data_IF_039694974869
#
_entry.id   IF_039694974869
#
_cell.length_a   1.000
_cell.length_b   1.000
_cell.length_c   1.000
_cell.angle_alpha   90.00
_cell.angle_beta   90.00
_cell.angle_gamma   90.00
#
_symmetry.space_group_name_H-M   'P 1'
#
loop_
_entity.id
_entity.type
_entity.pdbx_description
1 polymer ?
#
# COMPACT_ATOMS: atom_id res chain seq x y z
N UNK A 1 -4.41 -15.05 -14.49
CA UNK A 1 -4.59 -14.22 -14.81
C UNK A 1 -3.71 -13.02 -13.47
N UNK A 2 -2.76 -12.52 -13.70
CA UNK A 2 -1.61 -12.06 -12.49
C UNK A 2 -2.43 -11.19 -11.40
N UNK A 3 -2.57 -11.04 -10.32
CA UNK A 3 -2.74 -10.04 -9.39
C UNK A 3 -2.25 -8.85 -9.17
N UNK A 4 -2.65 -7.89 -8.57
CA UNK A 4 -2.17 -6.19 -8.69
C UNK A 4 -1.97 -6.07 -7.41
N UNK A 5 -0.72 -5.37 -7.58
CA UNK A 5 -0.30 -4.16 -6.33
C UNK A 5 -0.31 -2.88 -6.30
N UNK A 6 -0.40 -1.85 -5.86
CA UNK A 6 -0.33 -0.24 -6.09
C UNK A 6 0.87 -0.32 -4.63
N UNK A 7 1.98 0.45 -4.94
CA UNK A 7 3.05 0.37 -3.88
C UNK A 7 3.00 1.74 -3.92
N UNK A 8 2.81 2.39 -2.54
CA UNK A 8 3.26 4.14 -2.46
C UNK A 8 4.19 3.97 -1.79
N UNK A 9 4.96 4.57 -2.13
CA UNK A 9 6.40 4.70 -1.11
C UNK A 9 7.67 6.01 -1.65
N UNK A 10 7.64 6.94 -0.84
CA UNK A 10 8.79 7.87 -1.59
C UNK A 10 10.31 7.74 -1.45
N UNK A 11 10.82 6.80 -1.05
CA UNK A 11 11.89 6.60 -1.14
C UNK A 11 12.17 5.83 -2.29
N UNK A 12 12.94 6.48 -3.29
CA UNK A 12 12.89 5.82 -4.06
C UNK A 12 13.85 3.91 -4.83
N UNK A 13 14.65 3.85 -4.05
CA UNK A 13 15.51 2.62 -3.59
C UNK A 13 14.29 1.29 -2.79
N UNK A 14 14.14 2.38 -1.63
CA UNK A 14 13.04 0.93 -0.96
C UNK A 14 11.59 0.22 -1.86
N UNK A 15 10.99 1.60 -2.91
CA UNK A 15 9.90 0.91 -3.33
C UNK A 15 10.69 0.14 -4.52
N UNK A 16 11.11 0.49 -5.51
CA UNK A 16 11.96 -0.26 -6.15
C UNK A 16 12.56 -1.59 -5.88
N UNK A 17 13.08 -2.00 -4.77
CA UNK A 17 13.42 -3.12 -3.84
C UNK A 17 11.93 -3.99 -3.56
N UNK A 18 11.09 -3.27 -2.96
CA UNK A 18 9.60 -3.59 -2.45
C UNK A 18 9.12 -4.46 -3.91
N UNK A 19 9.04 -3.55 -4.89
CA UNK A 19 8.47 -3.56 -6.32
C UNK A 19 9.08 -4.66 -7.16
N UNK A 20 10.47 -4.80 -7.02
CA UNK A 20 11.44 -6.42 -7.37
C UNK A 20 10.40 -7.28 -6.78
N UNK A 21 11.20 -7.45 -5.56
CA UNK A 21 9.87 -8.54 -4.85
C UNK A 21 8.87 -9.33 -4.99
N UNK A 22 8.16 -8.23 -5.17
CA UNK A 22 6.68 -8.38 -5.66
C UNK A 22 6.75 -9.05 -7.09
N UNK A 23 7.14 -8.42 -8.03
CA UNK A 23 6.92 -9.09 -9.37
C UNK A 23 7.71 -9.91 -9.93
N UNK A 24 8.64 -10.15 -8.55
CA UNK A 24 9.06 -11.78 -8.99
C UNK A 24 8.58 -12.85 -8.20
N UNK A 25 7.42 -12.64 -7.06
CA UNK A 25 6.52 -13.50 -6.43
C UNK A 25 4.94 -13.27 -7.57
N UNK A 26 5.46 -12.97 -9.04
CA UNK A 26 4.30 -13.03 -9.67
C UNK A 26 3.40 -12.04 -9.66
N UNK A 27 3.56 -10.54 -8.70
CA UNK A 27 2.92 -9.79 -9.11
C UNK A 27 2.81 -8.54 -10.07
N UNK A 28 1.82 -8.12 -10.82
CA UNK A 28 1.98 -6.66 -11.61
C UNK A 28 2.15 -5.83 -10.00
N UNK A 29 3.16 -5.06 -10.30
CA UNK A 29 2.88 -3.76 -9.26
C UNK A 29 3.19 -2.73 -10.01
N UNK A 30 1.46 -1.43 -9.87
CA UNK A 30 2.34 -0.08 -10.19
C UNK A 30 2.79 0.42 -8.76
N UNK A 31 3.30 1.97 -9.06
CA UNK A 31 3.86 2.62 -8.34
C UNK A 31 3.68 3.71 -8.34
N UNK A 32 3.65 4.51 -7.01
CA UNK A 32 3.70 6.25 -6.94
C UNK A 32 4.46 6.70 -5.71
N UNK A 33 5.27 7.98 -5.89
CA UNK A 33 6.01 8.19 -4.76
C UNK A 33 5.59 9.51 -4.21
N UNK A 34 4.20 9.70 -4.46
CA UNK A 34 3.33 10.43 -3.62
C UNK A 34 2.07 10.14 -3.61
N UNK A 35 1.50 10.84 -2.50
CA UNK A 35 -0.06 10.63 -2.16
C UNK A 35 -0.89 10.85 -3.38
N UNK A 36 -0.40 12.37 -3.81
CA UNK A 36 -0.83 12.89 -4.87
C UNK A 36 -1.08 12.17 -6.11
N UNK A 37 -0.13 11.72 -6.64
CA UNK A 37 0.03 10.60 -7.30
C UNK A 37 -0.85 9.32 -7.27
N UNK A 38 -0.12 8.85 -6.03
CA UNK A 38 -1.15 7.76 -6.01
C UNK A 38 -2.86 8.09 -6.04
N UNK A 39 -3.09 8.88 -5.23
CA UNK A 39 -5.01 9.27 -5.71
C UNK A 39 -5.49 9.26 -7.23
N UNK A 40 -4.13 10.37 -7.61
CA UNK A 40 -4.38 10.05 -9.26
C UNK A 40 -4.43 8.98 -9.97
N UNK A 41 -3.70 8.01 -9.77
CA UNK A 41 -3.98 6.73 -10.15
C UNK A 41 -4.86 5.77 -9.60
N UNK A 42 -5.46 5.96 -8.32
CA UNK A 42 -6.49 5.31 -8.26
C UNK A 42 -7.86 5.84 -8.81
N UNK A 43 -7.90 7.01 -9.16
CA UNK A 43 -9.30 7.29 -10.05
C UNK A 43 -9.40 6.99 -11.57
N UNK A 44 -7.96 7.31 -11.82
CA UNK A 44 -7.42 6.78 -13.52
C UNK A 44 -8.18 5.13 -13.18
N UNK A 45 -8.02 3.92 -12.84
CA UNK A 45 -7.35 2.96 -13.01
C UNK A 45 -8.08 2.10 -11.42
N UNK A 46 -8.16 2.62 -10.93
CA UNK A 46 -8.84 1.50 -9.30
C UNK A 46 -9.28 0.41 -9.34
N UNK A 47 -8.43 -0.68 -9.90
CA UNK A 47 -8.64 -1.55 -9.96
C UNK A 47 -7.21 -2.74 -9.78
N UNK A 48 -7.26 -2.54 -8.15
CA UNK A 48 -5.99 -2.90 -7.57
C UNK A 48 -6.67 -4.26 -6.74
N UNK A 49 -6.10 -5.36 -6.56
CA UNK A 49 -6.27 -6.20 -5.86
C UNK A 49 -5.71 -5.84 -3.81
N UNK A 50 -4.76 -5.09 -3.65
CA UNK A 50 -4.09 -4.72 -2.87
C UNK A 50 -3.27 -3.04 -3.16
N UNK A 51 -3.01 -2.43 -2.22
CA UNK A 51 -2.99 -1.21 -1.75
C UNK A 51 -1.69 -0.81 -0.57
N UNK A 52 -0.71 -1.01 -1.18
CA UNK A 52 0.29 -0.62 0.30
C UNK A 52 1.02 0.79 0.14
N UNK A 53 0.88 1.36 1.02
CA UNK A 53 1.62 2.74 1.42
C UNK A 53 1.83 2.80 2.23
N UNK A 54 2.87 3.63 1.94
CA UNK A 54 3.73 4.72 3.45
C UNK A 54 2.99 5.53 3.72
N UNK A 55 3.53 5.70 5.07
CA UNK A 55 2.39 6.70 5.92
C UNK A 55 2.82 7.98 5.23
N UNK A 56 4.47 8.42 5.77
CA UNK A 56 4.82 9.95 5.57
C UNK A 56 5.44 9.99 4.15
N UNK A 57 5.25 10.95 3.79
CA UNK A 57 5.10 11.00 2.16
C UNK A 57 5.31 13.01 1.78
N UNK A 58 5.98 13.16 1.51
CA UNK A 58 6.36 14.80 0.49
C UNK A 58 4.79 15.08 0.41
N UNK A 59 3.85 16.08 0.53
CA UNK A 59 2.71 16.77 0.31
C UNK A 59 1.65 16.66 1.12
N UNK A 60 0.83 16.61 0.84
CA UNK A 60 -0.23 17.09 1.58
C UNK A 60 -0.98 16.10 2.07
N UNK A 61 -0.78 14.48 0.99
CA UNK A 61 -1.43 13.14 1.54
C UNK A 61 -1.00 12.41 1.71
N UNK A 62 -1.53 11.78 3.06
CA UNK A 62 -0.52 10.78 3.98
C UNK A 62 -0.73 9.40 3.36
N UNK A 63 -0.37 8.31 3.98
CA UNK A 63 -0.91 6.96 3.27
C UNK A 63 -2.08 6.58 4.05
N UNK A 64 -2.75 7.40 5.18
CA UNK A 64 -4.02 6.80 5.44
C UNK A 64 -4.59 7.97 4.67
N UNK A 65 -4.69 8.85 4.11
CA UNK A 65 -5.46 9.24 3.17
C UNK A 65 -5.82 8.52 2.06
N UNK A 66 -4.34 8.07 1.63
CA UNK A 66 -4.84 7.43 0.30
C UNK A 66 -5.13 6.15 0.23
N UNK A 67 -5.08 5.29 1.75
CA UNK A 67 -6.17 4.09 1.82
C UNK A 67 -7.37 4.74 1.98
N UNK A 68 -7.57 5.46 2.67
CA UNK A 68 -9.11 5.84 2.91
C UNK A 68 -9.81 6.00 1.64
N UNK A 69 -9.55 6.75 0.78
CA UNK A 69 -9.91 7.29 -0.66
C UNK A 69 -9.83 6.11 -1.36
N UNK A 70 -8.86 5.03 -1.35
CA UNK A 70 -8.92 3.70 -1.83
C UNK A 70 -10.24 2.99 -1.84
N UNK A 71 -10.19 2.92 -0.01
CA UNK A 71 -11.62 2.33 0.45
C UNK A 71 -13.11 2.71 -0.12
N UNK A 72 -13.11 3.90 -0.52
CA UNK A 72 -13.99 4.57 -0.90
C UNK A 72 -14.45 4.31 -2.56
N UNK A 73 -13.49 4.21 -3.38
CA UNK A 73 -13.34 3.90 -4.50
C UNK A 73 -13.54 2.44 -4.99
N UNK A 74 -12.68 1.46 -4.00
CA UNK A 74 -13.10 0.31 -4.39
C UNK A 74 -12.90 -0.11 -2.81
N UNK A 75 -13.81 -0.87 -2.12
CA UNK A 75 -13.72 -1.33 -0.74
C UNK A 75 -13.21 -2.93 -0.74
N UNK A 76 -13.16 -3.56 -1.41
CA UNK A 76 -13.01 -5.05 -2.09
C UNK A 76 -11.25 -4.97 -2.14
N UNK A 77 -10.60 -3.88 -2.41
CA UNK A 77 -8.93 -3.67 -2.58
C UNK A 77 -8.64 -4.17 -0.83
N UNK A 78 -7.55 -4.69 -0.50
CA UNK A 78 -7.25 -5.40 0.65
C UNK A 78 -5.69 -3.53 0.80
N UNK A 79 -5.70 -3.22 1.88
CA UNK A 79 -4.91 -2.14 3.03
C UNK A 79 -4.04 -2.08 3.15
N UNK A 80 -2.79 -1.80 3.17
CA UNK A 80 -1.54 -2.51 4.20
C UNK A 80 -0.76 -0.91 4.25
N UNK A 81 -0.96 -0.58 5.54
CA UNK A 81 -0.01 0.86 5.76
C UNK A 81 1.01 -0.03 6.25
N UNK A 82 2.54 1.01 5.73
CA UNK A 82 4.04 0.84 6.47
C UNK A 82 4.05 2.05 7.20
N UNK A 83 4.76 2.38 7.55
CA UNK A 83 5.47 3.27 8.45
C UNK A 83 6.76 2.58 9.50
N UNK A 84 7.59 3.59 9.82
CA UNK A 84 8.62 3.79 11.05
C UNK A 84 7.89 4.84 12.01
N UNK A 85 6.91 5.15 11.96
CA UNK A 85 6.85 6.25 12.78
C UNK A 85 5.13 6.18 13.16
N UNK A 86 5.26 4.94 13.75
CA UNK A 86 3.73 4.71 14.34
C UNK A 86 3.41 5.21 15.40
N UNK A 87 2.12 5.17 16.41
CA UNK A 87 1.59 5.73 17.26
C UNK A 87 0.54 4.57 17.64
N UNK A 88 0.16 4.59 18.83
CA UNK A 88 -1.11 4.19 19.47
C UNK A 88 -2.47 4.54 18.19
N UNK A 89 -2.35 5.92 18.31
CA UNK A 89 -3.17 6.36 17.10
C UNK A 89 -3.12 6.78 15.74
N UNK A 90 -2.22 6.33 15.46
CA UNK A 90 -1.90 5.52 13.91
C UNK A 90 -2.38 4.46 13.34
N UNK A 91 -1.92 3.36 14.61
CA UNK A 91 -2.49 2.12 14.43
C UNK A 91 -4.17 1.82 14.55
N UNK A 92 -4.76 2.89 15.57
CA UNK A 92 -5.82 2.98 15.64
C UNK A 92 -6.62 3.46 14.52
N UNK A 93 -6.10 4.09 13.82
CA UNK A 93 -6.83 4.76 12.28
C UNK A 93 -6.51 3.60 11.35
N UNK A 94 -5.50 3.16 11.41
CA UNK A 94 -5.18 1.73 10.58
C UNK A 94 -6.20 0.73 10.45
N UNK A 95 -6.43 0.05 11.73
CA UNK A 95 -7.23 -0.22 12.08
C UNK A 95 -8.59 -0.27 11.33
N UNK A 96 -9.30 1.30 11.89
CA UNK A 96 -10.37 1.47 11.38
C UNK A 96 -11.04 1.26 10.32
N UNK A 97 -9.92 1.48 9.05
CA UNK A 97 -10.06 1.47 7.92
C UNK A 97 -9.68 0.30 7.55
N UNK A 98 -9.61 -0.89 8.31
CA UNK A 98 -9.80 -2.26 8.21
C UNK A 98 -8.34 -2.67 7.65
N UNK A 99 -6.89 -2.10 7.05
CA UNK A 99 -5.88 -2.13 7.07
C UNK A 99 -5.16 -2.28 7.95
N UNK A 100 -4.59 -3.63 7.08
CA UNK A 100 -2.87 -4.02 7.82
C UNK A 100 -1.98 -3.06 8.37
N UNK A 101 -1.02 -3.19 9.18
CA UNK A 101 -0.08 -2.18 10.20
C UNK A 101 0.97 -3.10 10.04
N UNK A 102 2.06 -2.61 8.90
CA UNK A 102 3.71 -3.01 9.38
C UNK A 102 4.26 -2.00 9.59
N UNK A 103 5.06 -2.43 10.59
CA UNK A 103 6.25 -1.59 10.53
C UNK A 103 7.45 -1.59 9.90
N UNK A 104 8.26 -0.64 9.79
CA UNK A 104 9.41 -0.79 8.63
C UNK A 104 10.93 -0.69 9.90
N UNK A 105 11.61 -1.28 9.62
CA UNK A 105 12.30 -1.45 8.36
C UNK A 105 11.46 -3.04 8.28
N UNK A 106 10.43 -2.83 6.79
CA UNK A 106 9.82 -4.10 6.43
C UNK A 106 10.43 -5.31 5.59
N UNK A 107 10.13 -6.32 6.69
CA UNK A 107 10.45 -7.63 6.28
C UNK A 107 9.95 -7.94 5.00
N UNK A 108 10.23 -8.44 3.63
CA UNK A 108 9.49 -8.58 2.56
C UNK A 108 8.73 -9.62 2.66
N UNK A 109 9.23 -11.11 3.28
CA UNK A 109 8.39 -11.66 3.69
C UNK A 109 6.83 -12.20 4.19
N UNK A 110 7.33 -10.69 5.25
CA UNK A 110 5.88 -10.72 6.04
C UNK A 110 5.01 -9.69 5.37
N UNK A 111 5.59 -9.01 4.52
CA UNK A 111 4.73 -7.99 3.64
C UNK A 111 4.11 -8.98 2.71
N UNK A 112 4.67 -10.15 1.85
CA UNK A 112 4.08 -10.91 0.85
C UNK A 112 3.16 -11.53 1.51
N UNK A 113 3.28 -12.29 2.88
CA UNK A 113 2.02 -12.82 3.50
C UNK A 113 0.92 -11.90 3.80
N UNK A 114 1.18 -10.99 4.22
CA UNK A 114 0.15 -10.25 4.27
C UNK A 114 -0.90 -9.65 2.92
N UNK A 115 -0.03 -8.99 2.25
CA UNK A 115 -0.77 -9.19 0.46
C UNK A 115 -1.28 -11.04 -0.19
N UNK A 116 -0.72 -11.68 0.51
CA UNK A 116 -0.82 -13.51 -0.01
C UNK A 116 -3.06 -13.28 0.69
N UNK A 117 -2.79 -12.59 1.80
CA UNK A 117 -3.96 -12.67 2.35
C UNK A 117 -5.82 -12.29 1.84
N UNK A 118 -5.10 -11.28 0.78
CA UNK A 118 -5.57 -10.34 -0.06
C UNK A 118 -6.17 -10.62 -1.16
N UNK A 119 -5.24 -11.82 -1.74
CA UNK A 119 -5.34 -11.79 -3.13
C UNK A 119 -5.84 -13.55 -3.35
N UNK A 120 -5.66 -14.28 -2.20
CA UNK A 120 -6.06 -15.61 -2.00
C UNK A 120 -7.17 -16.19 -2.81
N UNK A 121 -7.75 -17.02 -3.72
CA UNK A 121 -8.97 -17.00 -3.73
C UNK A 121 -8.84 -18.65 -4.05
#
# INVERSE_FOLDING_TARGET
MARSVFLVEDSSPARRNIATFLERAGYQVAQADTGEDAVRLIEASGNFDVVVSDLRMPGMINGLDVLSFQNRIAPHAGSILMTAFGSDQIRDQTRRLGAAYIEKPVKLNSLLLEIEKHTRR
#
